data_IF_089970388659
#
_entry.id   IF_089970388659
#
_cell.length_a   1.000
_cell.length_b   1.000
_cell.length_c   1.000
_cell.angle_alpha   90.00
_cell.angle_beta   90.00
_cell.angle_gamma   90.00
#
_symmetry.space_group_name_H-M   'P 1'
#
loop_
_entity.id
_entity.type
_entity.pdbx_description
1 polymer ?
#
# COMPACT_ATOMS: atom_id res chain seq x y z
N UNK A 1 20.05 21.97 15.26
CA UNK A 1 20.22 22.27 14.47
C UNK A 1 19.27 22.02 13.12
N UNK A 2 18.08 22.78 12.38
CA UNK A 2 17.17 22.58 11.17
C UNK A 2 18.51 21.80 10.20
N UNK A 3 18.55 20.90 9.90
CA UNK A 3 19.38 20.72 8.74
C UNK A 3 18.99 21.21 7.31
N UNK A 4 19.48 21.68 6.42
CA UNK A 4 19.51 22.47 5.03
C UNK A 4 18.34 21.70 4.34
N UNK A 5 17.90 22.20 3.26
CA UNK A 5 17.07 21.56 2.40
C UNK A 5 17.70 20.51 1.65
N UNK A 6 19.24 21.14 0.84
CA UNK A 6 20.02 20.09 0.62
C UNK A 6 20.52 18.68 1.09
N UNK A 7 20.37 18.97 2.57
CA UNK A 7 20.98 17.48 3.65
C UNK A 7 19.84 16.84 3.83
N UNK A 8 18.53 17.22 3.71
CA UNK A 8 17.60 16.41 3.84
C UNK A 8 17.42 15.54 2.98
N UNK A 9 17.14 16.27 1.50
CA UNK A 9 17.90 15.55 0.21
C UNK A 9 17.80 14.33 0.12
N UNK A 10 19.46 14.22 0.48
CA UNK A 10 20.81 13.68 0.25
C UNK A 10 20.24 12.53 1.44
N UNK A 11 19.94 12.94 2.44
CA UNK A 11 19.72 12.02 3.62
C UNK A 11 18.86 11.23 2.82
N UNK A 12 17.52 11.47 2.76
CA UNK A 12 16.32 10.74 2.21
C UNK A 12 16.46 10.13 1.56
N UNK A 13 17.08 10.29 0.12
CA UNK A 13 17.65 9.38 -0.76
C UNK A 13 18.50 8.20 -0.35
N UNK A 14 20.06 8.25 0.66
CA UNK A 14 20.29 7.28 0.94
C UNK A 14 19.92 6.12 2.08
N UNK A 15 18.48 6.70 2.36
CA UNK A 15 17.91 6.05 3.53
C UNK A 15 16.49 5.64 2.93
N UNK A 16 15.79 5.67 1.37
CA UNK A 16 14.99 5.36 1.10
C UNK A 16 13.85 4.00 1.49
N UNK A 17 14.99 3.14 1.84
CA UNK A 17 15.06 1.45 1.97
C UNK A 17 14.53 1.24 3.24
N UNK A 18 14.15 2.31 4.03
CA UNK A 18 14.27 2.58 5.75
C UNK A 18 12.77 2.95 5.52
N UNK A 19 12.05 3.35 4.64
CA UNK A 19 10.83 3.77 4.94
C UNK A 19 9.81 2.42 4.81
N UNK A 20 10.36 0.91 3.91
CA UNK A 20 9.72 0.08 3.72
C UNK A 20 9.62 -0.66 4.80
N UNK A 21 10.66 -0.36 5.51
CA UNK A 21 10.89 -1.21 6.96
C UNK A 21 10.27 -0.90 7.94
N UNK A 22 10.20 0.36 8.62
CA UNK A 22 9.04 1.46 9.17
C UNK A 22 7.73 1.09 8.54
N UNK A 23 7.22 0.99 7.67
CA UNK A 23 6.23 0.95 7.30
C UNK A 23 5.17 -0.61 7.59
N UNK A 24 6.09 -1.32 6.97
CA UNK A 24 5.82 -3.42 7.26
C UNK A 24 6.08 -3.63 9.18
N UNK A 25 7.28 -3.17 9.59
CA UNK A 25 7.28 -2.78 10.79
C UNK A 25 5.79 -2.15 12.06
N UNK A 26 5.79 -1.23 11.56
CA UNK A 26 4.24 -0.68 11.93
C UNK A 26 3.50 -0.96 11.63
N UNK A 27 3.20 -2.11 10.48
CA UNK A 27 1.91 -3.14 10.38
C UNK A 27 1.66 -4.02 10.90
N UNK A 28 2.93 -4.62 11.22
CA UNK A 28 3.20 -5.98 11.88
C UNK A 28 3.08 -5.67 13.65
N UNK A 29 3.41 -5.00 14.05
CA UNK A 29 3.30 -4.64 15.65
C UNK A 29 1.96 -4.43 15.93
N UNK A 30 1.49 -3.31 15.21
CA UNK A 30 -0.44 -2.59 15.47
C UNK A 30 -0.97 -3.49 15.37
N UNK A 31 -0.88 -4.77 14.10
CA UNK A 31 -1.94 -5.46 13.20
C UNK A 31 -2.70 -4.54 12.63
N UNK A 32 -2.04 -3.50 12.13
CA UNK A 32 -3.09 -1.92 11.65
C UNK A 32 -3.57 -2.34 9.82
N UNK A 33 -4.89 -2.54 10.12
CA UNK A 33 -4.85 -2.51 8.60
C UNK A 33 -5.29 -3.88 7.85
N UNK A 34 -5.85 -3.52 6.66
CA UNK A 34 -5.19 -4.67 5.80
C UNK A 34 -4.50 -4.13 4.41
N UNK A 35 -3.35 -4.66 4.08
CA UNK A 35 -2.83 -4.21 2.71
C UNK A 35 -3.61 -4.73 1.75
N UNK A 36 -3.70 -4.05 0.64
CA UNK A 36 -4.50 -4.08 -0.40
C UNK A 36 -3.68 -4.17 -1.45
N UNK A 37 -4.15 -4.31 -2.72
CA UNK A 37 -3.33 -3.81 -4.02
C UNK A 37 -2.42 -4.63 -4.50
N UNK A 38 -1.04 -4.31 -4.72
CA UNK A 38 -0.27 -4.84 -5.87
C UNK A 38 0.23 -5.79 -4.13
N UNK A 39 0.72 -4.98 -3.65
CA UNK A 39 1.27 -5.24 -2.47
C UNK A 39 0.88 -6.79 -1.70
N UNK A 40 -0.53 -6.85 -1.27
CA UNK A 40 -1.51 -8.02 -0.94
C UNK A 40 -0.96 -8.97 -2.32
N UNK A 41 -0.93 -8.50 -3.49
CA UNK A 41 -1.11 -9.54 -4.26
C UNK A 41 0.66 -9.82 -4.38
N UNK A 42 1.26 -9.41 -4.43
CA UNK A 42 3.54 -9.99 -4.82
C UNK A 42 2.89 -10.71 -2.97
N UNK A 43 2.64 -10.51 -1.98
CA UNK A 43 2.70 -11.42 -0.82
C UNK A 43 2.30 -12.95 -1.10
N UNK A 44 1.15 -12.93 -1.84
CA UNK A 44 0.76 -14.39 -2.39
C UNK A 44 0.79 -15.26 -3.49
N UNK A 45 1.82 -14.34 -4.74
CA UNK A 45 2.20 -14.74 -5.70
C UNK A 45 3.55 -15.29 -5.79
N UNK A 46 4.30 -16.29 -6.55
CA UNK A 46 5.26 -16.58 -7.02
C UNK A 46 6.46 -15.18 -7.40
N UNK A 47 7.42 -15.19 -7.02
CA UNK A 47 8.25 -14.53 -7.42
C UNK A 47 8.66 -13.29 -8.85
N UNK A 48 8.42 -14.91 -9.60
CA UNK A 48 8.34 -14.80 -11.25
C UNK A 48 7.19 -13.62 -11.05
N UNK A 49 5.87 -14.27 -10.97
CA UNK A 49 4.75 -13.09 -11.14
C UNK A 49 4.79 -12.23 -10.25
N UNK A 50 5.17 -11.68 -9.60
CA UNK A 50 5.48 -10.38 -8.51
C UNK A 50 5.65 -8.64 -9.60
N UNK A 51 5.12 -7.85 -9.09
CA UNK A 51 5.38 -6.52 -9.74
C UNK A 51 6.18 -5.56 -8.78
N UNK A 52 7.21 -5.06 -9.59
CA UNK A 52 7.94 -3.70 -8.60
C UNK A 52 6.83 -2.74 -8.11
N UNK A 53 6.55 -2.48 -6.66
CA UNK A 53 5.88 -1.30 -6.19
C UNK A 53 6.51 -0.84 -5.01
N UNK A 54 6.27 0.40 -4.84
CA UNK A 54 7.02 1.55 -4.02
C UNK A 54 6.05 1.55 -2.67
N UNK A 55 4.54 2.13 -3.22
CA UNK A 55 3.27 2.22 -2.88
C UNK A 55 2.81 0.81 -1.82
N UNK A 56 1.87 1.45 -0.74
CA UNK A 56 1.21 0.85 0.24
C UNK A 56 0.04 0.82 0.20
N UNK A 57 -1.14 0.60 -0.01
CA UNK A 57 -2.29 0.97 -0.01
C UNK A 57 -2.91 0.07 0.97
N UNK A 58 -3.81 0.24 2.41
CA UNK A 58 -4.14 -0.32 3.33
C UNK A 58 -5.50 0.33 3.99
N UNK A 59 -6.64 -1.01 3.98
CA UNK A 59 -8.03 -0.33 4.42
C UNK A 59 -7.79 -0.20 5.87
N UNK A 60 -8.05 0.62 6.65
CA UNK A 60 -8.40 0.76 8.42
C UNK A 60 -9.66 1.82 8.85
N UNK A 61 -9.89 1.55 9.88
CA UNK A 61 -11.58 1.91 9.93
C UNK A 61 -11.30 3.65 10.00
N UNK A 62 -10.11 4.17 10.46
CA UNK A 62 -9.57 5.24 10.98
C UNK A 62 -8.48 5.98 10.45
N UNK A 63 -8.63 6.32 9.34
CA UNK A 63 -7.68 6.44 8.14
C UNK A 63 -6.44 7.90 9.00
N UNK A 64 -6.99 8.65 8.58
CA UNK A 64 -6.31 10.14 9.41
C UNK A 64 -5.65 10.26 10.68
N UNK A 65 -6.03 9.22 11.69
CA UNK A 65 -5.12 8.69 12.64
C UNK A 65 -4.63 7.87 12.59
N UNK A 66 -4.15 6.81 11.78
CA UNK A 66 -3.48 5.53 11.19
C UNK A 66 -2.15 6.46 10.35
N UNK A 67 -2.46 7.13 9.43
CA UNK A 67 -1.80 8.56 8.60
C UNK A 67 -0.33 9.42 9.75
N UNK A 68 -1.01 10.23 10.28
CA UNK A 68 -0.49 10.52 11.62
C UNK A 68 0.54 9.79 12.31
N UNK A 69 -0.37 8.74 13.16
CA UNK A 69 0.76 7.50 13.65
C UNK A 69 2.28 6.95 12.80
N UNK A 70 1.69 6.91 11.42
CA UNK A 70 3.23 6.37 10.26
C UNK A 70 3.54 7.24 10.24
N UNK A 71 3.30 8.78 10.01
CA UNK A 71 3.94 10.20 10.08
C UNK A 71 5.15 10.18 11.42
N UNK A 72 4.29 10.22 12.09
CA UNK A 72 5.21 10.09 13.92
C UNK A 72 6.29 9.03 13.52
N UNK A 73 6.04 7.85 13.34
CA UNK A 73 7.30 6.67 13.50
C UNK A 73 8.16 7.10 12.15
N UNK A 74 7.77 7.59 10.85
CA UNK A 74 9.03 7.55 10.23
C UNK A 74 9.72 8.93 10.26
N UNK A 75 9.28 10.11 11.13
CA UNK A 75 9.87 11.09 11.38
C UNK A 75 10.89 10.96 12.72
N UNK A 76 10.72 10.05 13.63
CA UNK A 76 11.12 9.92 14.40
C UNK A 76 12.34 8.76 13.85
N UNK A 77 12.18 8.37 12.93
CA UNK A 77 13.42 7.23 12.46
C UNK A 77 14.48 8.21 11.33
N UNK A 78 13.78 8.99 11.05
CA UNK A 78 14.68 9.57 10.39
C UNK A 78 15.04 11.35 10.92
N UNK A 79 14.81 11.50 11.92
CA UNK A 79 15.37 12.40 13.47
C UNK A 79 14.90 13.39 12.07
N UNK A 80 13.20 14.03 12.29
CA UNK A 80 13.52 15.37 11.90
C UNK A 80 11.81 15.18 11.10
N UNK A 81 11.61 16.61 10.37
CA UNK A 81 10.42 16.26 9.65
C UNK A 81 10.55 16.08 8.34
N UNK A 82 10.25 15.10 7.90
CA UNK A 82 10.59 14.46 6.60
C UNK A 82 8.97 14.13 5.89
N UNK A 83 8.25 13.77 6.62
CA UNK A 83 6.72 13.31 6.13
C UNK A 83 5.80 14.04 6.61
N UNK A 84 4.46 14.18 5.63
CA UNK A 84 3.56 14.69 6.12
C UNK A 84 2.38 14.27 5.37
N UNK A 85 0.94 14.14 6.14
CA UNK A 85 -0.15 13.97 5.93
C UNK A 85 -0.97 14.54 5.25
N UNK A 86 -1.35 14.25 3.70
CA UNK A 86 -2.73 14.96 3.35
C UNK A 86 -3.41 14.12 3.01
N UNK A 87 -4.67 14.98 2.96
CA UNK A 87 -5.96 13.87 2.35
C UNK A 87 -5.77 13.79 0.96
N UNK A 88 -6.27 12.68 0.46
CA UNK A 88 -6.48 12.03 -0.99
C UNK A 88 -7.53 12.02 -1.46
N UNK A 89 -7.24 12.10 -2.90
CA UNK A 89 -8.41 11.43 -3.69
C UNK A 89 -9.78 10.59 -3.80
N UNK A 90 -11.11 10.20 -3.05
CA UNK A 90 -11.10 8.54 -2.81
C UNK A 90 -12.35 8.81 -3.72
N UNK A 91 -13.08 7.88 -4.19
CA UNK A 91 -14.30 7.44 -4.19
C UNK A 91 -15.35 8.32 -3.26
N UNK A 92 -16.61 8.56 -3.47
CA UNK A 92 -17.53 8.83 -2.77
C UNK A 92 -17.80 8.29 -1.73
N UNK A 93 -18.10 8.76 -0.43
CA UNK A 93 -17.83 8.30 0.92
C UNK A 93 -16.63 7.30 0.88
N UNK A 94 -15.27 7.22 0.58
CA UNK A 94 -14.35 6.94 1.30
C UNK A 94 -13.48 7.99 1.01
N UNK A 95 -12.44 7.76 2.92
CA UNK A 95 -12.17 9.05 3.05
C UNK A 95 -10.42 8.15 3.00
N UNK A 96 -9.60 9.31 2.22
CA UNK A 96 -7.85 8.58 1.98
C UNK A 96 -7.25 9.35 2.61
N UNK A 97 -6.28 9.28 3.15
CA UNK A 97 -5.18 9.95 3.95
C UNK A 97 -3.77 9.16 3.69
N UNK A 98 -3.08 10.34 2.61
CA UNK A 98 -2.09 9.34 2.13
C UNK A 98 -0.20 10.21 2.94
N UNK A 99 0.56 9.27 3.31
CA UNK A 99 2.02 9.52 3.70
C UNK A 99 2.91 9.69 2.81
N UNK A 100 3.01 11.53 2.78
CA UNK A 100 4.04 11.68 1.67
C UNK A 100 5.43 12.20 2.49
N UNK A 101 6.66 12.24 1.23
CA UNK A 101 7.65 12.84 1.76
C UNK A 101 7.33 14.26 1.67
N UNK A 102 7.63 15.15 2.44
CA UNK A 102 7.86 16.73 2.57
C UNK A 102 9.26 16.88 1.96
N UNK A 103 10.13 15.99 1.57
CA UNK A 103 11.27 16.43 0.55
C UNK A 103 11.00 16.13 -0.63
N UNK A 104 10.29 15.14 -1.18
CA UNK A 104 10.35 14.60 -2.74
C UNK A 104 8.98 15.04 -3.45
N UNK A 105 7.95 15.22 -2.11
CA UNK A 105 6.44 15.22 -2.71
C UNK A 105 5.93 13.26 -2.93
N UNK A 106 6.63 12.36 -2.84
CA UNK A 106 6.49 11.11 -3.29
C UNK A 106 5.24 10.55 -2.15
N UNK A 107 4.08 9.51 -2.69
CA UNK A 107 3.47 9.00 -1.85
C UNK A 107 3.91 7.66 -1.44
N UNK A 108 3.92 7.34 -0.01
CA UNK A 108 4.72 5.93 0.08
C UNK A 108 3.35 5.03 0.92
N UNK A 109 2.48 5.58 1.38
CA UNK A 109 0.97 4.96 2.04
C UNK A 109 0.10 5.74 1.89
N UNK A 110 -1.31 5.12 1.55
CA UNK A 110 -2.80 5.11 1.37
C UNK A 110 -3.50 4.71 2.58
N UNK A 111 -3.56 5.47 3.38
CA UNK A 111 -4.60 5.03 4.33
C UNK A 111 -5.89 4.90 3.80
N UNK A 112 -6.90 4.22 3.22
CA UNK A 112 -8.33 4.31 3.08
C UNK A 112 -9.60 3.79 3.87
N UNK A 113 -10.87 4.18 4.03
CA UNK A 113 -11.79 3.45 4.72
C UNK A 113 -12.06 2.60 4.43
N UNK A 114 -12.35 0.84 4.05
CA UNK A 114 -12.80 0.46 3.84
C UNK A 114 -14.30 0.14 3.64
N UNK A 115 -15.45 0.03 2.54
CA UNK A 115 -16.92 -0.04 2.62
C UNK A 115 -17.57 -1.02 2.35
N UNK A 116 -16.83 -1.99 2.85
CA UNK A 116 -17.48 -3.67 2.93
C UNK A 116 -16.03 -4.17 4.23
N UNK A 117 -16.70 -5.48 4.79
CA UNK A 117 -15.67 -6.58 5.01
C UNK A 117 -14.44 -7.21 4.00
N UNK A 118 -13.20 -6.83 4.32
CA UNK A 118 -12.30 -7.43 3.38
C UNK A 118 -11.38 -8.92 4.39
N UNK A 119 -11.85 -9.48 3.31
CA UNK A 119 -10.95 -11.38 3.68
C UNK A 119 -9.43 -11.00 3.37
N UNK A 120 -9.01 -11.36 4.86
CA UNK A 120 -7.53 -11.01 4.63
C UNK A 120 -6.92 -12.32 5.11
N UNK A 121 -5.32 -12.63 4.57
CA UNK A 121 -4.59 -13.61 5.13
C UNK A 121 -3.00 -12.57 6.26
N UNK A 122 -3.11 -13.50 7.33
CA UNK A 122 -1.41 -12.99 7.40
C UNK A 122 -0.49 -13.41 6.86
N UNK A 123 0.50 -13.00 6.27
CA UNK A 123 1.59 -13.07 6.11
C UNK A 123 2.78 -12.13 7.24
N UNK A 124 3.89 -12.86 7.85
CA UNK A 124 4.92 -12.44 8.32
C UNK A 124 4.55 -10.81 9.37
N UNK A 125 3.41 -11.58 10.10
CA UNK A 125 2.81 -10.57 10.91
C UNK A 125 1.89 -9.70 10.19
N UNK A 126 1.99 -9.19 8.75
CA UNK A 126 0.74 -8.39 8.15
C UNK A 126 -0.66 -8.70 7.66
N UNK A 127 -1.55 -8.61 7.65
CA UNK A 127 -2.87 -8.91 7.22
C UNK A 127 -3.03 -7.96 5.76
N UNK A 128 -2.67 -8.86 4.39
CA UNK A 128 -3.23 -8.78 3.05
C UNK A 128 -4.66 -8.98 2.70
N UNK A 129 -5.23 -8.48 2.38
CA UNK A 129 -6.65 -8.62 1.09
C UNK A 129 -6.49 -10.07 0.55
N UNK A 130 -7.09 -11.06 0.52
CA UNK A 130 -6.44 -12.40 -0.35
C UNK A 130 -6.77 -12.73 -1.63
N UNK A 131 -6.11 -13.04 -2.43
CA UNK A 131 -6.48 -12.92 -3.70
C UNK A 131 -7.65 -13.45 -4.38
N UNK A 132 -8.11 -14.01 -3.74
CA UNK A 132 -10.28 -14.29 -3.94
C UNK A 132 -10.63 -12.73 -3.87
N UNK A 133 -10.60 -12.16 -2.60
CA UNK A 133 -11.11 -10.96 -2.41
C UNK A 133 -10.95 -10.09 -3.60
N UNK A 134 -9.60 -10.16 -4.22
CA UNK A 134 -8.97 -9.00 -5.03
C UNK A 134 -9.28 -8.81 -6.53
N UNK A 135 -9.32 -10.41 -6.84
CA UNK A 135 -9.79 -10.81 -7.86
C UNK A 135 -11.54 -10.91 -7.92
N UNK A 136 -12.25 -11.16 -7.46
CA UNK A 136 -13.16 -10.54 -7.41
C UNK A 136 -13.74 -9.28 -8.05
N UNK A 137 -12.98 -8.67 -7.05
CA UNK A 137 -13.23 -6.29 -7.00
C UNK A 137 -12.29 -6.23 -8.45
N UNK A 138 -11.59 -7.17 -9.17
CA UNK A 138 -11.24 -6.79 -10.20
C UNK A 138 -12.05 -7.30 -11.24
N UNK A 139 -12.74 -8.25 -11.49
CA UNK A 139 -13.67 -9.10 -12.23
C UNK A 139 -14.87 -7.93 -11.77
N UNK A 140 -15.34 -7.19 -11.16
CA UNK A 140 -16.56 -6.37 -10.98
C UNK A 140 -16.39 -4.93 -11.88
N UNK A 141 -15.10 -4.71 -11.05
CA UNK A 141 -14.15 -3.17 -11.84
C UNK A 141 -14.50 -3.59 -13.54
N UNK A 142 -14.31 -4.44 -14.16
CA UNK A 142 -13.93 -4.42 -15.32
C UNK A 142 -15.29 -4.40 -16.02
N UNK A 143 -16.14 -4.66 -16.20
CA UNK A 143 -17.69 -4.28 -16.60
C UNK A 143 -18.67 -3.03 -16.15
N UNK A 144 -17.54 -2.05 -15.41
CA UNK A 144 -18.30 -1.61 -14.86
C UNK A 144 -17.19 0.23 -15.89
N UNK A 145 -17.78 0.99 -17.06
CA UNK A 145 -17.33 1.83 -17.91
C UNK A 145 -16.79 2.80 -16.99
N UNK A 146 -17.04 3.18 -15.59
CA UNK A 146 -16.54 4.84 -15.16
C UNK A 146 -15.37 4.01 -14.35
N UNK A 147 -14.76 2.98 -14.59
CA UNK A 147 -13.57 2.41 -13.86
C UNK A 147 -12.65 2.24 -15.11
N UNK A 148 -12.88 2.92 -15.93
CA UNK A 148 -11.69 2.58 -17.38
C UNK A 148 -10.17 2.37 -17.02
N UNK A 149 -9.83 3.24 -16.18
CA UNK A 149 -9.03 3.86 -15.55
C UNK A 149 -7.90 3.05 -14.55
N UNK A 150 -8.62 1.90 -14.31
CA UNK A 150 -8.72 0.23 -13.93
C UNK A 150 -8.38 -0.61 -14.96
N UNK A 151 -8.82 -1.13 -15.54
CA UNK A 151 -8.99 -2.02 -16.64
C UNK A 151 -7.33 -2.44 -16.79
N UNK A 152 -6.47 -2.01 -17.39
CA UNK A 152 -5.29 -2.62 -17.19
C UNK A 152 -4.82 -2.83 -16.07
N UNK A 153 -4.97 -2.53 -14.90
CA UNK A 153 -4.27 -3.22 -13.95
C UNK A 153 -4.76 -4.30 -13.51
N UNK A 154 -6.02 -4.53 -13.75
CA UNK A 154 -7.40 -4.97 -13.24
C UNK A 154 -6.96 -6.66 -14.31
N UNK A 155 -6.95 -6.72 -15.77
CA UNK A 155 -6.79 -7.50 -15.93
C UNK A 155 -5.59 -7.88 -16.52
N UNK A 156 -4.38 -7.25 -15.59
CA UNK A 156 -3.11 -7.77 -15.78
C UNK A 156 -3.15 -8.41 -13.98
N UNK A 157 -3.62 -8.02 -12.96
CA UNK A 157 -4.22 -8.75 -11.99
C UNK A 157 -4.91 -10.27 -12.48
N UNK A 158 -5.57 -10.20 -12.92
CA UNK A 158 -6.33 -11.36 -13.61
C UNK A 158 -5.39 -12.38 -14.17
N UNK A 159 -4.47 -12.19 -15.00
CA UNK A 159 -3.65 -13.02 -15.93
C UNK A 159 -2.44 -13.31 -15.08
N UNK A 160 -1.99 -12.65 -13.82
CA UNK A 160 -0.85 -13.03 -13.20
C UNK A 160 -1.33 -14.17 -12.06
N UNK A 161 -2.96 -13.71 -11.93
CA UNK A 161 -3.21 -15.02 -10.96
C UNK A 161 -3.66 -16.42 -11.54
N UNK A 162 -4.31 -16.28 -12.89
CA UNK A 162 -4.77 -17.34 -13.45
C UNK A 162 -3.34 -17.99 -14.09
N UNK A 163 -2.01 -17.65 -14.47
CA UNK A 163 -0.89 -18.10 -14.50
C UNK A 163 -0.32 -18.65 -13.07
N UNK A 164 -0.43 -18.13 -12.11
CA UNK A 164 -0.19 -18.88 -10.48
C UNK A 164 -0.85 -19.96 -10.71
N UNK A 165 -2.41 -20.18 -10.81
CA UNK A 165 -3.03 -21.39 -10.91
C UNK A 165 -2.98 -22.76 -11.78
N UNK A 166 -2.06 -21.96 -13.02
CA UNK A 166 -2.37 -22.97 -13.81
C UNK A 166 -0.73 -23.94 -13.20
N UNK A 167 0.12 -23.06 -13.02
CA UNK A 167 1.28 -23.82 -12.71
C UNK A 167 1.37 -24.71 -11.25
N UNK A 168 0.00 -24.32 -10.14
CA UNK A 168 -0.09 -25.39 -8.82
C UNK A 168 -0.79 -27.00 -9.72
N UNK A 169 -1.67 -26.56 -11.04
CA UNK A 169 -1.80 -27.86 -11.31
C UNK A 169 -1.35 -28.85 -12.11
N UNK A 170 0.12 -28.07 -12.41
CA UNK A 170 0.94 -28.91 -13.13
C UNK A 170 2.05 -29.69 -12.61
N UNK A 171 1.88 -29.28 -11.14
CA UNK A 171 3.13 -30.03 -10.31
C UNK A 171 2.27 -30.88 -9.20
#
# INVERSE_FOLDING_TARGET
MVKSEFEKRKLFKRNRNVVNRVVRGFLAKRKVGIVHGTRATNAQLPRDLQRKTLDWDIFVKKPKKRARQLEKALDKKFRGDFFGVKKGTGSPGIKVFKVKSNVTGEGFVDFATPNRKIPSVTKRGVHFATLKDQLNKARENIKKPELKFRREKDLNLIRRVRKANVGRRVK
#
